data_IF_353226045154
#
_entry.id   IF_353226045154
#
_cell.length_a   1.000
_cell.length_b   1.000
_cell.length_c   1.000
_cell.angle_alpha   90.00
_cell.angle_beta   90.00
_cell.angle_gamma   90.00
#
_symmetry.space_group_name_H-M   'P 1'
#
loop_
_entity.id
_entity.type
_entity.pdbx_description
1 polymer ?
#
# COMPACT_ATOMS: atom_id res chain seq x y z
N UNK A 1 5.02 16.29 8.53
CA UNK A 1 5.06 15.52 7.46
C UNK A 1 6.03 14.23 7.40
N UNK A 2 6.24 12.97 7.08
CA UNK A 2 7.34 12.12 6.70
C UNK A 2 6.84 11.76 5.25
N UNK A 3 7.66 12.43 4.22
CA UNK A 3 7.55 11.60 3.01
C UNK A 3 8.45 10.25 2.35
N UNK A 4 7.83 9.35 1.87
CA UNK A 4 8.35 7.94 2.05
C UNK A 4 9.12 7.58 0.37
N UNK A 5 9.79 7.27 0.29
CA UNK A 5 10.01 6.28 -1.34
C UNK A 5 9.20 5.02 -1.43
N UNK A 6 8.37 4.59 -2.19
CA UNK A 6 8.21 3.81 -2.29
C UNK A 6 8.56 2.80 -3.85
N UNK A 7 7.91 3.39 -5.18
CA UNK A 7 8.20 1.98 -6.49
C UNK A 7 9.19 2.87 -6.60
N UNK A 8 10.14 4.07 -6.39
CA UNK A 8 11.73 3.91 -7.17
C UNK A 8 12.35 3.11 -5.80
N UNK A 9 12.05 2.94 -5.10
CA UNK A 9 13.29 2.54 -4.04
C UNK A 9 13.05 1.00 -4.36
N UNK A 10 11.82 0.33 -4.46
CA UNK A 10 11.88 -1.30 -4.97
C UNK A 10 12.10 -1.67 -6.00
N UNK A 11 12.21 -0.26 -7.09
CA UNK A 11 12.42 -1.02 -8.55
C UNK A 11 14.28 -0.52 -8.67
N UNK A 12 14.59 0.58 -7.73
CA UNK A 12 16.23 0.55 -7.26
C UNK A 12 16.92 -0.56 -6.56
N UNK A 13 16.37 -1.04 -5.15
CA UNK A 13 16.91 -2.01 -4.79
C UNK A 13 17.05 -3.54 -5.27
N UNK A 14 15.58 -3.77 -5.65
CA UNK A 14 15.97 -5.26 -6.97
C UNK A 14 16.93 -4.94 -8.11
N UNK A 15 17.00 -3.99 -8.80
CA UNK A 15 17.55 -3.92 -10.16
C UNK A 15 18.94 -3.29 -9.34
N UNK A 16 19.52 -2.28 -8.55
CA UNK A 16 20.60 -2.01 -8.30
C UNK A 16 21.39 -2.16 -6.99
N UNK A 17 20.60 -2.94 -6.16
CA UNK A 17 21.08 -3.65 -4.67
C UNK A 17 20.81 -2.06 -3.68
N UNK A 18 20.74 -2.95 -2.47
CA UNK A 18 20.30 -1.75 -0.99
C UNK A 18 21.27 -0.50 -1.04
N UNK A 19 22.63 -0.51 -1.52
CA UNK A 19 23.55 0.88 -1.58
C UNK A 19 22.70 1.15 -2.29
N UNK A 20 22.37 1.48 -3.69
CA UNK A 20 22.06 2.49 -4.44
C UNK A 20 20.60 3.11 -4.55
N UNK A 21 19.43 1.95 -4.20
CA UNK A 21 18.60 2.10 -3.33
C UNK A 21 18.58 3.00 -2.20
N UNK A 22 18.73 3.20 -0.96
CA UNK A 22 19.12 4.04 -0.14
C UNK A 22 19.62 4.65 -0.60
N UNK A 23 20.39 5.53 -1.36
CA UNK A 23 21.50 6.69 -1.38
C UNK A 23 20.64 7.53 -2.49
N UNK A 24 19.84 6.56 -3.38
CA UNK A 24 19.08 7.24 -3.77
C UNK A 24 17.74 8.37 -3.55
N UNK A 25 17.12 7.45 -2.93
CA UNK A 25 15.97 7.54 -1.98
C UNK A 25 16.19 9.36 -1.03
N UNK A 26 17.75 8.63 -0.44
CA UNK A 26 18.04 9.96 0.57
C UNK A 26 18.51 11.05 -0.39
N UNK A 27 18.72 11.27 -1.87
CA UNK A 27 19.16 11.96 -2.90
C UNK A 27 18.09 12.76 -3.02
N UNK A 28 16.96 12.03 -3.31
CA UNK A 28 15.75 12.69 -3.58
C UNK A 28 15.03 13.58 -2.45
N UNK A 29 15.76 13.38 -1.54
CA UNK A 29 14.98 14.05 -0.19
C UNK A 29 13.72 13.47 0.48
N UNK A 30 13.96 12.36 0.40
CA UNK A 30 12.71 11.56 1.36
C UNK A 30 13.27 11.42 2.53
N UNK A 31 12.31 10.92 3.86
CA UNK A 31 12.71 10.76 4.93
C UNK A 31 12.50 9.47 5.18
N UNK A 32 12.08 8.38 4.01
CA UNK A 32 12.06 7.27 4.48
C UNK A 32 12.09 6.25 3.07
N UNK A 33 11.92 4.89 3.63
CA UNK A 33 11.27 3.99 2.09
C UNK A 33 10.27 3.47 2.67
N UNK A 34 9.37 2.49 2.06
CA UNK A 34 8.57 1.59 1.91
C UNK A 34 8.70 0.25 1.27
N UNK A 35 9.66 -0.93 1.76
CA UNK A 35 10.05 -2.23 0.94
C UNK A 35 8.70 -2.66 0.64
N UNK A 36 8.70 -3.56 -0.47
CA UNK A 36 7.46 -4.09 -0.90
C UNK A 36 7.98 -5.57 -1.71
N UNK A 37 7.04 -6.47 -1.46
CA UNK A 37 7.31 -7.77 -2.49
C UNK A 37 5.58 -7.99 -2.13
N UNK A 38 5.41 -9.46 -2.80
CA UNK A 38 4.13 -10.04 -2.88
C UNK A 38 4.64 -11.50 -2.93
N UNK A 39 3.12 -12.81 -2.86
CA UNK A 39 2.95 -13.84 -2.69
C UNK A 39 2.37 -14.23 -3.73
N UNK A 40 2.48 -15.24 -4.63
CA UNK A 40 3.78 -15.58 -5.02
C UNK A 40 4.85 -14.77 -5.28
N UNK A 41 5.68 -14.60 -5.23
CA UNK A 41 6.77 -13.54 -5.89
C UNK A 41 6.98 -14.14 -6.91
N UNK A 42 7.37 -12.92 -8.26
CA UNK A 42 7.18 -13.43 -9.75
C UNK A 42 9.17 -12.93 -9.41
N UNK A 43 9.69 -12.67 -8.64
CA UNK A 43 11.00 -12.95 -8.95
C UNK A 43 11.81 -14.12 -8.12
N UNK A 44 13.27 -14.06 -8.59
CA UNK A 44 13.69 -15.21 -8.05
C UNK A 44 13.89 -16.45 -7.11
N UNK A 45 13.45 -14.68 -5.93
CA UNK A 45 13.69 -15.06 -4.17
C UNK A 45 12.70 -14.01 -3.81
N UNK A 46 12.49 -13.86 -2.60
CA UNK A 46 10.90 -13.03 -1.54
C UNK A 46 12.37 -12.15 -1.15
N UNK A 47 12.20 -10.97 -0.84
CA UNK A 47 12.50 -9.85 -0.44
C UNK A 47 13.52 -9.97 0.33
N UNK A 48 13.33 -11.35 1.16
CA UNK A 48 13.57 -11.90 3.03
C UNK A 48 14.66 -12.54 2.88
N UNK A 49 15.19 -13.21 1.42
CA UNK A 49 15.76 -14.22 1.15
C UNK A 49 16.89 -13.96 0.42
N UNK A 50 16.65 -12.42 -0.31
CA UNK A 50 17.82 -11.92 -1.11
C UNK A 50 18.08 -10.08 -0.57
N UNK A 51 17.72 -10.67 0.47
CA UNK A 51 18.69 -9.18 1.37
C UNK A 51 18.85 -9.39 2.89
N UNK A 52 19.48 -9.04 3.40
CA UNK A 52 19.88 -8.73 4.79
C UNK A 52 19.25 -7.54 5.61
N UNK A 53 17.89 -7.63 6.87
CA UNK A 53 17.21 -6.74 7.03
C UNK A 53 18.21 -6.03 7.98
N UNK A 54 19.26 -6.44 8.35
CA UNK A 54 19.72 -5.79 9.99
C UNK A 54 20.92 -5.01 8.75
N UNK A 55 21.58 -5.68 7.64
CA UNK A 55 22.45 -4.87 6.62
C UNK A 55 21.66 -3.09 5.91
N UNK A 56 20.05 -3.86 5.37
CA UNK A 56 19.44 -2.75 5.14
C UNK A 56 19.01 -1.66 6.22
N UNK A 57 18.63 -1.97 7.38
CA UNK A 57 18.58 -1.30 8.61
C UNK A 57 19.47 -0.10 8.70
N UNK A 58 20.88 -0.78 8.94
CA UNK A 58 22.29 0.28 8.77
C UNK A 58 22.44 1.25 7.93
N UNK A 59 21.91 0.67 6.54
CA UNK A 59 22.31 1.73 5.80
C UNK A 59 21.47 2.48 5.69
N UNK A 60 20.04 2.56 5.60
CA UNK A 60 18.56 3.19 6.11
C UNK A 60 19.16 4.21 7.52
N UNK A 61 19.80 3.87 8.41
CA UNK A 61 19.90 4.58 9.18
C UNK A 61 21.21 5.37 9.48
N UNK A 62 22.12 5.03 8.48
CA UNK A 62 23.66 6.32 8.32
C UNK A 62 23.18 6.93 7.11
N UNK A 63 21.86 7.13 6.34
CA UNK A 63 21.24 7.78 5.78
C UNK A 63 20.38 8.67 6.09
N UNK A 64 19.83 8.45 7.38
CA UNK A 64 18.91 9.30 8.24
C UNK A 64 17.13 8.85 7.28
N UNK A 65 16.90 7.79 6.97
CA UNK A 65 16.04 6.86 6.21
C UNK A 65 15.28 6.57 7.71
N UNK A 66 14.08 6.20 7.86
CA UNK A 66 13.51 5.08 8.24
C UNK A 66 12.70 4.43 7.63
N UNK A 67 12.41 3.08 7.68
CA UNK A 67 10.94 2.62 7.01
C UNK A 67 9.80 2.32 8.19
N UNK A 68 8.73 2.78 7.97
CA UNK A 68 8.05 2.74 8.88
C UNK A 68 6.63 1.77 8.66
N UNK A 69 6.53 1.83 7.67
CA UNK A 69 5.73 0.74 6.80
C UNK A 69 6.60 -0.78 5.82
N UNK A 70 6.24 -1.27 6.03
CA UNK A 70 6.20 -2.64 5.04
C UNK A 70 5.27 -3.41 4.50
N UNK A 71 5.24 -3.40 3.05
CA UNK A 71 4.27 -3.88 1.98
C UNK A 71 4.01 -4.73 1.57
N UNK A 72 3.29 -5.92 1.80
CA UNK A 72 3.27 -7.23 1.58
C UNK A 72 1.82 -7.29 0.64
N UNK A 73 2.15 -7.97 -0.82
CA UNK A 73 1.16 -7.82 -1.89
C UNK A 73 0.33 -9.75 -1.48
N UNK A 74 -0.83 -10.18 -0.64
CA UNK A 74 -1.14 -11.48 -1.07
C UNK A 74 -2.10 -11.18 -2.22
N UNK A 75 -2.00 -12.44 -3.27
CA UNK A 75 -2.36 -12.43 -4.55
C UNK A 75 -3.79 -13.00 -3.83
N UNK A 76 -3.88 -14.13 -3.05
CA UNK A 76 -5.28 -15.05 -2.77
C UNK A 76 -4.69 -15.78 -1.69
N UNK A 77 -5.24 -15.04 -0.46
CA UNK A 77 -4.92 -15.92 0.75
C UNK A 77 -6.02 -16.87 0.65
N UNK A 78 -6.95 -17.08 -0.24
CA UNK A 78 -8.11 -17.95 -0.05
C UNK A 78 -7.75 -19.46 -0.34
N UNK A 79 -6.60 -19.90 -1.07
CA UNK A 79 -6.25 -20.75 -1.77
C UNK A 79 -5.28 -21.27 -1.45
N UNK A 80 -4.37 -20.66 -0.96
CA UNK A 80 -3.23 -21.63 0.19
C UNK A 80 -2.79 -21.09 1.26
N UNK A 81 -3.48 -21.01 2.50
CA UNK A 81 -3.62 -20.30 3.41
C UNK A 81 -2.02 -20.67 4.32
N UNK A 82 -1.70 -22.02 4.11
CA UNK A 82 -0.53 -22.20 4.88
C UNK A 82 0.78 -21.48 4.91
N UNK A 83 0.93 -21.97 2.79
CA UNK A 83 2.07 -21.29 2.07
C UNK A 83 2.13 -19.79 2.54
N UNK A 84 1.26 -19.16 2.27
CA UNK A 84 0.85 -17.96 2.66
C UNK A 84 1.07 -17.07 4.16
N UNK A 85 0.74 -18.18 4.93
CA UNK A 85 1.19 -17.91 6.62
C UNK A 85 2.66 -17.97 6.49
N UNK A 86 3.28 -18.62 6.21
CA UNK A 86 4.37 -19.28 5.76
C UNK A 86 5.83 -18.02 5.77
N UNK A 87 5.26 -17.75 4.55
CA UNK A 87 6.24 -16.88 3.96
C UNK A 87 5.67 -15.31 4.41
N UNK A 88 4.59 -14.95 4.48
CA UNK A 88 4.00 -13.69 5.39
C UNK A 88 4.56 -13.34 6.82
N UNK A 89 4.69 -14.81 7.87
CA UNK A 89 5.62 -14.54 9.16
C UNK A 89 7.11 -14.51 8.44
N UNK A 90 7.86 -14.94 7.86
CA UNK A 90 9.43 -14.59 7.29
C UNK A 90 9.25 -13.07 7.18
N UNK A 91 7.96 -12.44 5.91
CA UNK A 91 8.66 -11.02 6.03
C UNK A 91 8.05 -10.58 7.15
N UNK A 92 7.10 -10.75 8.12
CA UNK A 92 6.97 -9.81 9.29
C UNK A 92 8.22 -9.60 9.96
N UNK A 93 8.84 -10.66 9.97
CA UNK A 93 10.39 -10.89 10.59
C UNK A 93 11.47 -10.24 9.93
N UNK A 94 11.19 -10.23 8.94
CA UNK A 94 12.02 -8.89 8.14
C UNK A 94 11.34 -7.58 8.31
N UNK A 95 10.28 -7.13 8.24
CA UNK A 95 9.90 -5.75 8.45
C UNK A 95 9.93 -5.71 9.93
N UNK A 96 9.66 -6.12 10.93
CA UNK A 96 10.11 -6.28 12.74
C UNK A 96 11.96 -5.47 12.63
N UNK A 97 12.85 -6.62 11.98
CA UNK A 97 14.11 -6.03 11.93
C UNK A 97 14.84 -4.40 11.45
N UNK A 98 14.01 -4.36 10.77
CA UNK A 98 14.06 -3.22 9.50
C UNK A 98 13.10 -1.66 10.55
N UNK A 99 12.88 -2.39 11.58
CA UNK A 99 11.63 -1.54 12.68
C UNK A 99 10.96 -0.85 12.12
N UNK A 100 10.17 -1.78 11.39
CA UNK A 100 8.56 -1.23 10.84
C UNK A 100 7.53 -1.12 11.83
N UNK A 101 7.04 -0.05 11.69
CA UNK A 101 5.26 0.06 12.98
C UNK A 101 4.24 -0.34 12.24
N UNK A 102 4.50 -0.52 11.09
CA UNK A 102 3.23 -0.93 10.36
C UNK A 102 3.52 -1.81 9.36
N UNK A 103 2.51 -3.03 9.14
CA UNK A 103 2.63 -3.78 7.68
C UNK A 103 1.41 -3.48 7.18
N UNK A 104 1.81 -3.17 5.78
CA UNK A 104 0.19 -2.69 4.91
C UNK A 104 0.45 -4.69 4.32
N UNK A 105 -0.61 -4.90 4.37
CA UNK A 105 -0.83 -6.55 3.24
C UNK A 105 -2.29 -5.97 2.66
N UNK A 106 -2.41 -6.94 1.76
CA UNK A 106 -3.38 -7.79 0.71
C UNK A 106 -4.13 -8.86 1.34
N UNK A 107 -5.26 -9.38 0.95
CA UNK A 107 -5.88 -10.69 1.08
C UNK A 107 -6.19 -11.30 -0.13
N UNK A 108 -6.65 -10.73 -0.91
CA UNK A 108 -6.85 -10.97 -2.40
C UNK A 108 -6.61 -9.73 -3.58
N UNK A 109 -5.64 -9.52 -3.75
CA UNK A 109 -5.00 -8.74 -4.48
C UNK A 109 -6.00 -8.96 -5.91
N UNK A 110 -6.47 -8.25 -6.57
CA UNK A 110 -7.53 -8.35 -7.79
C UNK A 110 -7.78 -7.22 -8.45
N UNK A 111 -6.91 -6.75 -9.54
CA UNK A 111 -7.10 -5.47 -10.02
C UNK A 111 -8.33 -5.47 -11.36
N UNK A 112 -8.21 -6.55 -11.63
CA UNK A 112 -9.71 -6.94 -12.32
C UNK A 112 -10.91 -7.69 -11.86
N UNK A 113 -11.97 -7.53 -12.23
CA UNK A 113 -13.16 -8.74 -11.78
C UNK A 113 -12.65 -9.84 -12.06
N UNK A 114 -12.83 -10.81 -11.29
CA UNK A 114 -12.44 -12.60 -11.12
C UNK A 114 -13.96 -12.85 -12.10
N UNK A 115 -13.91 -13.37 -13.38
CA UNK A 115 -15.35 -13.98 -13.43
C UNK A 115 -15.58 -14.90 -12.03
N UNK A 116 -17.04 -15.54 -12.39
CA UNK A 116 -17.27 -16.44 -11.26
C UNK A 116 -17.01 -16.30 -9.51
N UNK A 117 -16.64 -14.55 -9.61
CA UNK A 117 -16.41 -13.87 -7.70
C UNK A 117 -17.64 -14.48 -7.26
N UNK A 118 -16.73 -14.63 -6.21
CA UNK A 118 -17.88 -15.47 -4.73
C UNK A 118 -18.22 -13.79 -4.17
N UNK A 119 -19.55 -14.42 -3.36
CA UNK A 119 -19.82 -12.37 -2.65
C UNK A 119 -18.89 -12.25 -1.61
N UNK A 120 -18.75 -11.04 -1.38
CA UNK A 120 -18.04 -10.27 -0.70
C UNK A 120 -17.94 -11.10 1.13
N UNK A 121 -19.32 -11.64 1.42
CA UNK A 121 -19.50 -12.85 2.78
C UNK A 121 -18.81 -13.43 2.39
N UNK A 122 -18.69 -14.67 1.31
CA UNK A 122 -18.22 -15.68 0.98
C UNK A 122 -16.41 -15.56 0.78
N UNK A 123 -16.35 -14.35 0.60
CA UNK A 123 -14.62 -14.24 0.21
C UNK A 123 -14.14 -13.59 1.50
N UNK A 124 -14.72 -13.15 2.27
CA UNK A 124 -14.42 -12.13 3.65
C UNK A 124 -14.68 -13.67 4.81
N UNK A 125 -15.09 -14.34 4.24
CA UNK A 125 -15.38 -15.65 5.15
C UNK A 125 -14.15 -16.58 4.84
N UNK A 126 -14.17 -16.75 4.17
CA UNK A 126 -12.88 -17.30 3.12
C UNK A 126 -11.48 -17.04 4.09
N UNK A 127 -11.02 -15.54 3.99
CA UNK A 127 -9.74 -14.69 4.07
C UNK A 127 -9.85 -14.76 5.79
N UNK A 128 -10.54 -14.29 6.11
CA UNK A 128 -11.21 -14.05 8.01
C UNK A 128 -10.11 -14.58 9.16
N UNK A 129 -9.83 -15.84 8.28
CA UNK A 129 -9.20 -17.07 9.33
C UNK A 129 -7.30 -16.22 9.56
N UNK A 130 -6.85 -16.43 8.20
CA UNK A 130 -5.57 -15.70 7.92
C UNK A 130 -5.60 -14.76 8.08
N UNK A 131 -6.31 -13.46 8.21
CA UNK A 131 -6.29 -12.23 8.01
C UNK A 131 -5.80 -12.05 9.56
N UNK A 132 -6.53 -12.83 11.03
CA UNK A 132 -6.32 -12.80 12.10
C UNK A 132 -5.45 -13.46 12.50
N UNK A 133 -5.00 -14.66 11.77
CA UNK A 133 -3.58 -14.88 12.42
C UNK A 133 -2.03 -14.28 12.20
N UNK A 134 -2.21 -13.62 10.55
CA UNK A 134 -1.53 -12.10 10.03
C UNK A 134 -1.36 -11.46 11.31
N UNK A 135 -2.26 -10.84 11.62
CA UNK A 135 -2.71 -9.64 12.64
C UNK A 135 -2.32 -10.11 13.91
N UNK A 136 -2.16 -11.61 14.65
CA UNK A 136 -1.83 -11.87 16.02
C UNK A 136 -0.14 -11.87 15.52
N UNK A 137 0.52 -12.61 14.51
CA UNK A 137 1.71 -12.37 14.47
C UNK A 137 2.68 -11.23 14.36
N UNK A 138 2.07 -10.18 13.73
CA UNK A 138 2.42 -8.48 13.60
C UNK A 138 2.50 -7.99 15.20
N UNK A 139 0.77 -8.08 15.98
CA UNK A 139 1.50 -8.15 17.62
C UNK A 139 2.38 -8.70 18.10
N UNK A 140 3.02 -10.02 17.96
CA UNK A 140 4.33 -10.58 18.47
C UNK A 140 5.00 -9.48 18.55
N UNK A 141 5.56 -8.89 17.19
CA UNK A 141 6.67 -8.20 17.03
C UNK A 141 6.51 -6.35 17.36
N UNK A 142 5.25 -6.43 17.65
CA UNK A 142 4.69 -4.76 17.93
C UNK A 142 4.42 -4.16 17.02
N UNK A 143 4.07 -4.53 15.68
CA UNK A 143 3.57 -4.27 14.89
C UNK A 143 2.13 -4.51 14.51
N UNK A 144 1.69 -3.01 14.10
CA UNK A 144 -0.18 -3.34 13.59
C UNK A 144 0.14 -3.47 12.02
N UNK A 145 -1.11 -4.00 11.95
CA UNK A 145 -1.20 -4.60 10.61
C UNK A 145 -2.31 -3.34 9.77
N UNK A 146 -2.11 -2.91 8.31
CA UNK A 146 -3.05 -1.88 7.89
C UNK A 146 -3.82 -2.89 6.62
N UNK A 147 -5.02 -2.75 6.84
CA UNK A 147 -5.61 -2.75 5.14
C UNK A 147 -5.89 -1.21 4.39
N UNK A 148 -5.51 -2.04 2.96
CA UNK A 148 -5.86 -1.00 2.12
C UNK A 148 -6.96 -1.06 1.67
N UNK A 149 -8.08 0.00 0.79
CA UNK A 149 -8.63 0.00 -0.29
C UNK A 149 -7.99 -0.01 -1.35
N UNK A 150 -8.22 -1.85 -1.79
CA UNK A 150 -7.38 -2.24 -2.79
C UNK A 150 -8.08 -3.46 -3.59
N UNK A 151 -7.85 -3.54 -4.88
CA UNK A 151 -8.67 -4.64 -5.57
C UNK A 151 -10.35 -4.62 -6.35
N UNK A 152 -10.69 -5.64 -6.20
CA UNK A 152 -12.08 -5.40 -6.26
C UNK A 152 -12.85 -6.18 -5.25
N UNK A 153 -12.55 -6.64 -4.14
CA UNK A 153 -13.23 -7.17 -2.98
C UNK A 153 -13.11 -6.28 -1.70
N UNK A 154 -12.10 -6.04 -1.23
CA UNK A 154 -11.61 -4.99 -0.01
C UNK A 154 -11.12 -3.61 -0.11
N UNK A 155 -12.21 -3.07 -0.94
CA UNK A 155 -12.18 -1.71 -1.38
C UNK A 155 -13.35 -1.47 -1.40
N UNK A 156 -12.82 0.33 -1.08
CA UNK A 156 -14.49 1.55 -1.39
C UNK A 156 -14.88 1.17 0.61
N UNK A 157 -15.61 2.30 0.94
CA UNK A 157 -15.97 2.69 2.16
C UNK A 157 -16.99 0.83 2.99
N UNK A 158 -17.46 0.29 1.89
CA UNK A 158 -18.03 -0.65 2.78
C UNK A 158 -17.10 -2.10 2.88
N UNK A 159 -16.14 -2.25 2.08
CA UNK A 159 -15.45 -3.53 1.76
C UNK A 159 -14.37 -3.62 2.74
N UNK A 160 -13.92 -2.40 2.92
CA UNK A 160 -12.75 -1.66 3.82
C UNK A 160 -13.67 -1.87 5.56
N UNK A 161 -14.46 -1.26 5.35
CA UNK A 161 -15.01 -0.91 6.82
C UNK A 161 -15.46 -2.54 7.18
N UNK A 162 -15.84 -3.18 6.24
CA UNK A 162 -17.00 -4.84 6.68
C UNK A 162 -15.24 -5.68 7.00
N UNK A 163 -14.08 -5.79 6.50
CA UNK A 163 -12.94 -6.25 6.66
C UNK A 163 -12.48 -5.98 8.05
N UNK A 164 -12.48 -4.78 8.78
CA UNK A 164 -11.68 -3.90 10.04
C UNK A 164 -12.51 -4.49 10.84
N UNK A 165 -14.27 -4.51 10.73
CA UNK A 165 -15.28 -4.42 11.74
C UNK A 165 -14.95 -6.50 11.91
N UNK A 166 -14.87 -6.97 11.23
CA UNK A 166 -14.73 -8.74 11.22
C UNK A 166 -13.51 -8.71 12.14
N UNK A 167 -12.35 -8.49 11.56
CA UNK A 167 -11.05 -8.44 12.35
C UNK A 167 -11.46 -7.97 13.51
N UNK A 168 -11.46 -6.95 13.86
CA UNK A 168 -11.56 -6.36 15.14
C UNK A 168 -12.86 -6.82 16.10
N UNK A 169 -13.52 -7.96 15.94
CA UNK A 169 -14.15 -8.55 16.45
C UNK A 169 -13.00 -9.50 17.74
N UNK A 170 -12.00 -9.45 17.71
CA UNK A 170 -10.87 -10.03 17.94
C UNK A 170 -9.69 -9.71 17.97
N UNK A 171 -9.34 -9.10 17.08
CA UNK A 171 -7.87 -7.73 17.19
C UNK A 171 -8.36 -6.24 16.79
N UNK A 172 -8.49 -5.41 18.00
CA UNK A 172 -8.57 -3.97 18.05
C UNK A 172 -7.66 -3.36 17.34
N UNK A 173 -6.20 -3.53 17.59
CA UNK A 173 -4.84 -3.15 16.87
C UNK A 173 -5.03 -3.21 14.97
N UNK A 174 -5.78 -2.99 14.58
CA UNK A 174 -5.62 -2.84 12.82
C UNK A 174 -6.24 -1.81 12.46
N UNK A 175 -5.58 -1.02 11.19
CA UNK A 175 -5.80 0.34 10.96
C UNK A 175 -5.88 0.53 9.39
N UNK A 176 -5.89 1.65 8.74
CA UNK A 176 -5.52 1.72 7.47
C UNK A 176 -4.55 2.60 6.77
N UNK A 177 -4.26 1.73 5.38
CA UNK A 177 -2.99 2.12 4.46
C UNK A 177 -4.18 3.24 3.78
N UNK A 178 -4.83 4.55 3.86
CA UNK A 178 -5.46 5.05 2.75
C UNK A 178 -4.80 5.35 1.49
N UNK A 179 -5.15 4.65 0.81
CA UNK A 179 -4.65 4.88 -0.79
C UNK A 179 -5.71 5.88 -0.81
N UNK A 180 -5.18 6.91 -1.89
CA UNK A 180 -5.56 8.03 -2.46
C UNK A 180 -6.19 7.78 -3.93
N UNK A 181 -6.47 6.53 -4.55
CA UNK A 181 -6.43 6.48 -5.70
C UNK A 181 -7.26 4.92 -6.10
N UNK A 182 -7.07 4.23 -5.55
CA UNK A 182 -7.15 2.62 -5.75
C UNK A 182 -8.74 2.66 -5.34
N UNK A 183 -9.28 3.67 -4.48
CA UNK A 183 -11.28 3.76 -4.83
C UNK A 183 -11.90 4.04 -5.77
N UNK A 184 -11.12 4.38 -7.00
CA UNK A 184 -11.84 4.75 -8.27
C UNK A 184 -12.02 2.92 -8.80
N UNK A 185 -11.18 1.81 -8.18
CA UNK A 185 -11.47 0.81 -9.46
C UNK A 185 -12.90 0.37 -9.13
N UNK A 186 -13.19 0.48 -7.88
CA UNK A 186 -14.67 0.28 -7.24
C UNK A 186 -16.18 1.39 -7.73
N UNK A 187 -15.22 2.31 -8.42
CA UNK A 187 -16.07 3.55 -8.76
C UNK A 187 -16.59 4.45 -7.65
N UNK A 188 -16.09 4.46 -6.49
CA UNK A 188 -15.89 4.92 -5.02
C UNK A 188 -14.70 6.54 -5.32
N UNK A 189 -15.46 7.45 -5.11
CA UNK A 189 -15.04 8.69 -4.77
C UNK A 189 -13.56 8.81 -3.36
N UNK A 190 -12.23 8.88 -4.20
CA UNK A 190 -11.66 8.95 -2.99
C UNK A 190 -11.53 9.78 -2.12
N UNK A 191 -12.26 11.03 -2.29
CA UNK A 191 -12.47 11.72 -1.10
C UNK A 191 -13.08 11.57 -0.17
N UNK A 192 -14.72 10.77 -1.02
CA UNK A 192 -15.61 10.19 0.24
C UNK A 192 -14.91 8.91 1.29
N UNK A 193 -14.04 8.08 0.19
CA UNK A 193 -13.58 6.73 0.66
C UNK A 193 -12.65 7.02 1.79
N UNK A 194 -12.08 8.61 1.29
CA UNK A 194 -10.79 8.84 2.62
C UNK A 194 -11.59 9.63 3.61
N UNK A 195 -12.41 10.59 3.85
CA UNK A 195 -13.21 11.07 4.90
C UNK A 195 -13.92 9.57 5.63
N UNK A 196 -13.97 8.39 5.12
CA UNK A 196 -15.09 7.46 5.70
C UNK A 196 -13.88 7.08 6.87
N UNK A 197 -12.97 6.75 6.01
CA UNK A 197 -11.45 6.00 6.48
C UNK A 197 -10.48 6.76 7.68
N UNK A 198 -10.67 8.18 7.44
CA UNK A 198 -9.85 8.73 8.06
C UNK A 198 -9.57 8.51 9.26
N UNK A 199 -10.35 8.64 10.15
CA UNK A 199 -9.71 8.00 11.68
C UNK A 199 -9.23 6.91 12.03
N UNK A 200 -9.10 6.20 11.08
CA UNK A 200 -8.55 4.36 11.15
C UNK A 200 -7.11 4.66 10.12
N UNK A 201 -6.93 5.65 9.17
CA UNK A 201 -5.49 5.99 8.77
C UNK A 201 -4.77 6.06 9.19
N UNK A 202 -3.29 5.49 9.55
CA UNK A 202 -1.97 5.07 10.01
C UNK A 202 -1.14 5.24 8.96
N UNK A 203 -1.38 5.30 7.99
CA UNK A 203 -0.13 5.28 6.61
C UNK A 203 -1.08 5.94 5.73
N UNK A 204 -0.21 6.33 4.35
CA UNK A 204 -0.89 7.00 3.26
C UNK A 204 -0.18 6.47 1.76
N UNK A 205 -0.54 6.30 0.91
CA UNK A 205 -0.39 5.58 -0.35
C UNK A 205 -0.66 7.22 -1.61
N UNK A 206 0.38 7.68 -1.72
CA UNK A 206 -0.01 8.55 -2.80
C UNK A 206 0.24 8.27 -4.18
N UNK A 207 -1.00 8.09 -4.97
CA UNK A 207 -0.84 8.08 -6.18
C UNK A 207 -2.01 8.86 -7.39
N UNK A 208 -1.80 9.02 -8.34
CA UNK A 208 -3.26 9.75 -9.49
C UNK A 208 -3.39 9.09 -10.56
N UNK A 209 -4.96 9.04 -10.90
CA UNK A 209 -5.54 8.47 -12.20
C UNK A 209 -6.33 9.64 -12.76
N UNK A 210 -6.03 9.32 -13.98
CA UNK A 210 -7.18 9.93 -14.81
C UNK A 210 -8.23 8.62 -15.53
N UNK A 211 -9.62 9.21 -15.29
CA UNK A 211 -10.85 8.42 -15.49
C UNK A 211 -11.36 8.87 -17.07
N UNK A 212 -10.74 7.74 -17.74
CA UNK A 212 -10.97 7.76 -19.18
C UNK A 212 -12.64 7.22 -19.67
N UNK A 213 -13.67 8.04 -19.90
CA UNK A 213 -14.97 7.29 -20.95
C UNK A 213 -15.60 7.94 -21.62
N UNK A 214 -15.35 7.21 -22.57
CA UNK A 214 -15.14 6.16 -23.18
C UNK A 214 -13.46 5.04 -22.79
N UNK A 215 -13.42 4.02 -22.66
CA UNK A 215 -11.46 3.55 -22.51
C UNK A 215 -11.28 3.70 -24.22
N UNK A 216 -10.14 4.35 -24.01
CA UNK A 216 -9.17 3.79 -24.88
C UNK A 216 -8.32 3.36 -25.38
N UNK A 217 -8.32 2.32 -26.13
CA UNK A 217 -7.19 1.22 -26.68
C UNK A 217 -5.86 1.58 -26.93
N UNK A 218 -5.68 2.91 -26.99
CA UNK A 218 -4.35 3.46 -27.25
C UNK A 218 -3.70 4.31 -26.06
N UNK A 219 -3.90 3.63 -24.86
CA UNK A 219 -3.80 4.25 -23.41
C UNK A 219 -3.61 3.09 -23.08
N UNK A 220 -2.57 2.24 -21.95
CA UNK A 220 -2.50 1.88 -20.81
C UNK A 220 -2.85 1.99 -19.59
N UNK A 221 -3.92 0.88 -19.00
CA UNK A 221 -4.59 1.60 -18.36
C UNK A 221 -5.51 -0.02 -17.22
N UNK A 222 -6.13 0.43 -16.16
CA UNK A 222 -6.78 -0.85 -15.66
C UNK A 222 -8.69 -0.47 -16.15
N UNK A 223 -9.17 -1.36 -15.90
CA UNK A 223 -10.58 -0.85 -16.09
C UNK A 223 -11.12 -1.09 -15.01
N UNK A 224 -12.31 -0.20 -14.39
CA UNK A 224 -13.06 -0.10 -13.18
C UNK A 224 -14.00 -1.32 -13.32
N UNK A 225 -14.63 -1.16 -12.20
CA UNK A 225 -15.79 -2.35 -11.89
C UNK A 225 -17.25 -1.59 -12.95
N UNK A 226 -17.07 -0.45 -13.16
CA UNK A 226 -18.09 0.36 -13.96
C UNK A 226 -18.09 0.25 -15.37
N UNK A 227 -16.54 0.31 -15.66
CA UNK A 227 -15.61 0.02 -17.20
C UNK A 227 -14.74 1.45 -17.57
N UNK A 228 -14.79 2.05 -16.37
CA UNK A 228 -14.23 3.47 -16.48
C UNK A 228 -12.59 2.82 -16.56
N UNK A 229 -11.70 3.37 -17.53
CA UNK A 229 -10.42 3.56 -17.99
C UNK A 229 -9.97 4.35 -16.76
N UNK A 230 -8.64 3.17 -16.20
CA UNK A 230 -7.70 4.10 -15.03
C UNK A 230 -6.32 4.03 -15.48
N UNK A 231 -6.11 5.43 -16.00
CA UNK A 231 -4.45 5.59 -16.24
C UNK A 231 -3.78 6.37 -15.41
N UNK A 232 -2.48 5.65 -14.98
CA UNK A 232 -1.29 6.54 -14.11
C UNK A 232 -1.13 7.73 -14.63
N UNK A 233 -1.37 8.62 -13.83
CA UNK A 233 -0.79 9.92 -14.13
C UNK A 233 0.17 10.62 -13.26
N UNK A 234 0.55 11.94 -13.64
CA UNK A 234 1.69 12.68 -12.86
C UNK A 234 0.38 13.16 -11.24
N UNK A 235 1.00 13.09 -10.21
CA UNK A 235 0.40 13.68 -8.83
C UNK A 235 -0.01 14.73 -9.01
N UNK A 236 -1.37 15.25 -8.85
CA UNK A 236 -2.11 16.17 -8.91
C UNK A 236 -3.00 16.99 -10.10
N UNK A 237 -2.59 15.78 -11.18
CA UNK A 237 -2.79 15.94 -12.46
C UNK A 237 -3.92 15.35 -12.68
N UNK A 238 -3.80 14.36 -11.74
CA UNK A 238 -5.35 13.18 -12.68
C UNK A 238 -6.97 13.48 -11.46
N UNK A 239 -7.78 12.92 -11.24
CA UNK A 239 -8.92 12.92 -10.90
C UNK A 239 -9.02 12.33 -9.73
N UNK A 240 -8.00 11.94 -8.58
CA UNK A 240 -8.33 11.09 -7.27
C UNK A 240 -8.80 12.59 -6.28
N UNK A 241 -8.83 13.84 -6.60
CA UNK A 241 -8.96 14.84 -6.00
C UNK A 241 -7.62 14.85 -4.62
N UNK A 242 -6.48 14.70 -5.05
CA UNK A 242 -5.61 14.38 -3.94
C UNK A 242 -5.27 15.56 -3.32
N UNK A 243 -5.37 16.69 -3.48
CA UNK A 243 -5.76 18.41 -3.18
C UNK A 243 -6.26 17.94 -1.79
N UNK A 244 -7.74 18.12 -2.34
CA UNK A 244 -9.00 17.93 -0.84
C UNK A 244 -8.57 16.94 -0.17
N UNK A 245 -7.97 15.71 -0.69
CA UNK A 245 -7.81 14.09 0.58
C UNK A 245 -6.96 14.93 1.04
N UNK A 246 -5.65 15.35 0.99
CA UNK A 246 -4.24 16.01 1.70
C UNK A 246 -5.15 16.70 2.68
N UNK A 247 -6.05 17.79 2.54
CA UNK A 247 -6.88 18.87 3.22
C UNK A 247 -7.73 18.22 3.97
N UNK A 248 -8.50 17.31 3.73
CA UNK A 248 -8.96 16.09 4.90
C UNK A 248 -8.10 15.61 5.74
N UNK A 249 -6.91 15.14 5.46
CA UNK A 249 -6.25 14.46 6.37
C UNK A 249 -5.62 15.18 7.30
N UNK A 250 -5.19 16.65 6.54
CA UNK A 250 -4.28 17.71 7.80
C UNK A 250 -5.64 18.39 8.51
N UNK A 251 -6.44 18.75 8.07
CA UNK A 251 -7.74 19.12 9.23
C UNK A 251 -8.05 18.24 10.39
N UNK A 252 -8.42 16.55 10.06
CA UNK A 252 -8.24 15.74 11.03
C UNK A 252 -7.19 15.41 11.28
N UNK A 253 -6.05 16.15 11.97
CA UNK A 253 -4.70 16.02 12.52
C UNK A 253 -4.18 14.88 12.22
N UNK A 254 -4.22 14.07 10.93
CA UNK A 254 -2.95 13.11 10.57
C UNK A 254 -1.84 13.59 10.67
N UNK A 255 -1.48 12.88 10.70
CA UNK A 255 0.57 12.99 11.39
C UNK A 255 1.22 12.17 11.08
N UNK A 256 0.72 11.05 10.14
CA UNK A 256 1.77 9.63 9.79
C UNK A 256 2.71 10.41 8.54
N UNK A 257 3.03 8.89 7.95
CA UNK A 257 3.70 9.07 6.85
C UNK A 257 2.90 8.90 5.11
N UNK A 258 3.65 9.67 4.33
CA UNK A 258 3.28 9.89 2.90
C UNK A 258 3.90 8.99 1.75
N UNK A 259 3.40 7.77 1.60
CA UNK A 259 4.66 6.95 0.22
C UNK A 259 3.75 7.22 -0.64
N UNK A 260 5.15 8.09 -1.88
CA UNK A 260 4.96 8.04 -2.97
C UNK A 260 5.03 7.09 -3.63
N UNK A 261 3.45 6.60 -4.14
CA UNK A 261 3.38 5.27 -4.84
C UNK A 261 3.22 5.94 -6.53
N UNK A 262 4.37 6.18 -7.35
CA UNK A 262 4.42 6.23 -8.37
C UNK A 262 5.82 5.68 -9.00
N UNK A 263 5.62 5.19 -10.55
CA UNK A 263 6.71 4.77 -11.39
C UNK A 263 7.06 6.27 -12.08
N UNK A 264 8.10 6.85 -11.71
CA UNK A 264 8.33 8.34 -12.57
C UNK A 264 9.69 8.55 -12.02
N UNK A 265 10.34 9.45 -13.58
CA UNK A 265 11.60 9.71 -13.31
C UNK A 265 11.74 10.92 -11.75
N UNK A 266 13.27 11.17 -11.47
CA UNK A 266 13.34 12.32 -10.78
C UNK A 266 12.75 13.46 -10.14
N UNK A 267 12.38 13.84 -11.56
CA UNK A 267 11.81 15.48 -11.85
C UNK A 267 10.35 15.01 -11.12
N UNK A 268 9.57 14.04 -11.81
CA UNK A 268 8.20 13.90 -12.03
C UNK A 268 8.19 13.63 -10.31
N UNK A 269 8.96 12.88 -9.61
CA UNK A 269 8.98 12.54 -8.66
C UNK A 269 8.78 13.58 -7.36
N UNK A 270 10.17 14.09 -7.53
CA UNK A 270 10.42 15.85 -6.27
C UNK A 270 9.60 16.32 -6.68
N UNK A 271 8.32 16.27 -7.85
CA UNK A 271 6.99 17.22 -8.52
C UNK A 271 5.67 16.86 -7.31
N UNK A 272 5.93 15.13 -7.69
CA UNK A 272 4.94 14.66 -6.48
C UNK A 272 5.04 15.12 -4.63
N UNK A 273 6.14 14.95 -4.64
CA UNK A 273 6.67 15.27 -3.00
C UNK A 273 6.49 16.52 -2.66
N UNK A 274 6.95 17.65 -3.72
CA UNK A 274 6.62 19.04 -3.57
C UNK A 274 4.94 19.43 -3.44
N UNK A 275 3.57 18.49 -4.18
CA UNK A 275 2.68 18.81 -4.32
C UNK A 275 2.14 18.35 -2.96
N UNK A 276 2.91 17.28 -2.55
CA UNK A 276 2.33 16.51 -0.92
C UNK A 276 2.66 17.54 0.34
N UNK A 277 3.76 18.08 0.10
CA UNK A 277 4.48 19.32 1.16
C UNK A 277 3.08 20.60 1.11
N UNK A 278 2.89 20.81 -0.41
CA UNK A 278 1.84 22.13 -0.19
C UNK A 278 0.56 21.76 0.43
N UNK A 279 0.04 20.56 0.37
CA UNK A 279 -0.90 20.36 0.46
C UNK A 279 -1.73 19.95 1.74
N UNK A 280 -0.44 18.95 2.23
CA UNK A 280 -0.87 18.13 3.01
C UNK A 280 -0.41 18.38 4.43
#
# INVERSE_FOLDING_TARGET
>A
MKLICYNQFNQDLFHNGMARAVEHAAALGFDGVEPLDMMPTHRAAPIYEMFDARELRRRLDGNGLCAPCCSWAIRRCDRDADAVLDATYRYIEFAAELGASYLHHTLVLSVTPLPDAPSYEQMLSAVLPTAKKIVKRCEEYGMQCLYEPQGMFFNGIAGVSGLLRAVREEYAGVGVCADLGNSLFVDESPLDVTAALIGDARHVHVKDYLCINPPRADLKGHLSRGGVQLVDCRVGEGDCRLAECLALLKNAGYSGAYSIEIDADDDTTRRAMDFVRQNG
#
